data_IF_176722479660
#
_entry.id   IF_176722479660
#
_cell.length_a   1.000
_cell.length_b   1.000
_cell.length_c   1.000
_cell.angle_alpha   90.00
_cell.angle_beta   90.00
_cell.angle_gamma   90.00
#
_symmetry.space_group_name_H-M   'P 1'
#
loop_
_entity.id
_entity.type
_entity.pdbx_description
1 polymer ?
#
# COMPACT_ATOMS: atom_id res chain seq x y z
N UNK A 1 -17.28 -49.13 3.66
CA UNK A 1 -16.85 -47.12 4.09
C UNK A 1 -15.91 -47.17 5.02
N UNK A 2 -14.77 -46.71 4.31
CA UNK A 2 -13.25 -46.55 5.08
C UNK A 2 -13.44 -45.18 5.70
N UNK A 3 -13.51 -44.95 7.59
CA UNK A 3 -13.41 -44.05 8.42
C UNK A 3 -12.28 -43.61 7.96
N UNK A 4 -12.28 -42.25 8.11
CA UNK A 4 -10.60 -41.48 8.33
C UNK A 4 -10.54 -41.49 9.30
N UNK A 5 -8.79 -41.68 9.70
CA UNK A 5 -8.46 -41.34 10.90
C UNK A 5 -8.54 -40.30 12.07
N UNK A 6 -8.78 -39.67 13.22
CA UNK A 6 -8.45 -38.72 14.01
C UNK A 6 -6.84 -38.68 14.58
N UNK A 7 -6.53 -38.23 13.66
CA UNK A 7 -5.40 -37.75 14.39
C UNK A 7 -4.64 -36.44 13.52
N UNK A 8 -4.14 -34.97 14.15
CA UNK A 8 -3.48 -35.07 15.67
C UNK A 8 -3.77 -33.37 15.89
N UNK A 9 -4.38 -33.65 17.12
CA UNK A 9 -4.40 -31.97 17.78
C UNK A 9 -2.90 -31.43 18.19
N UNK A 10 -2.91 -30.79 17.06
CA UNK A 10 -1.38 -29.69 17.36
C UNK A 10 -2.26 -28.36 17.13
N UNK A 11 -2.51 -27.84 18.32
CA UNK A 11 -2.56 -26.02 18.08
C UNK A 11 -1.00 -25.56 18.29
N UNK A 12 -0.69 -25.47 16.93
CA UNK A 12 0.27 -25.00 16.17
C UNK A 12 -0.02 -23.33 16.40
N UNK A 13 0.07 -22.64 17.55
CA UNK A 13 0.08 -21.22 17.84
C UNK A 13 1.84 -21.37 17.05
N UNK A 14 2.01 -20.71 15.99
CA UNK A 14 2.98 -20.26 15.11
C UNK A 14 2.58 -18.94 15.01
N UNK A 15 3.03 -18.75 16.47
CA UNK A 15 4.17 -17.26 16.72
C UNK A 15 5.81 -17.38 15.79
N UNK A 16 5.29 -17.49 14.37
CA UNK A 16 6.34 -16.73 13.94
C UNK A 16 6.10 -15.28 13.91
N UNK A 17 6.70 -14.29 14.85
CA UNK A 17 6.95 -12.89 14.48
C UNK A 17 6.94 -12.56 12.85
N UNK A 18 6.67 -11.75 11.84
CA UNK A 18 6.02 -11.64 10.61
C UNK A 18 7.58 -11.48 10.46
N UNK A 19 8.43 -11.78 9.22
CA UNK A 19 9.78 -11.30 8.92
C UNK A 19 9.99 -9.87 8.63
N UNK A 20 10.60 -9.45 9.24
CA UNK A 20 10.99 -8.00 9.88
C UNK A 20 11.64 -7.27 8.97
N UNK A 21 11.24 -7.62 7.63
CA UNK A 21 11.51 -6.94 6.43
C UNK A 21 10.18 -7.16 5.34
N UNK A 22 8.72 -6.75 5.77
CA UNK A 22 7.94 -6.25 4.86
C UNK A 22 8.46 -5.23 3.79
N UNK A 23 8.74 -5.65 2.53
CA UNK A 23 8.71 -5.02 1.50
C UNK A 23 7.30 -4.56 0.58
N UNK A 24 7.06 -2.76 0.86
CA UNK A 24 6.21 -2.45 0.06
C UNK A 24 6.47 -2.17 -1.38
N UNK A 25 5.72 -1.80 -2.06
CA UNK A 25 5.87 -1.48 -3.72
C UNK A 25 4.58 -0.32 -3.37
N UNK A 26 5.14 0.55 -3.99
CA UNK A 26 4.05 2.16 -4.48
C UNK A 26 4.30 2.07 -5.40
N UNK A 27 3.30 2.26 -5.91
CA UNK A 27 2.89 2.78 -7.44
C UNK A 27 2.17 4.14 -7.01
N UNK A 28 2.86 5.42 -7.82
CA UNK A 28 2.36 6.78 -7.99
C UNK A 28 2.11 7.01 -9.38
N UNK A 29 1.63 7.94 -9.65
CA UNK A 29 1.09 8.87 -11.19
C UNK A 29 0.39 10.00 -10.29
N UNK A 30 1.24 11.18 -11.06
CA UNK A 30 0.89 12.67 -11.50
C UNK A 30 0.12 12.75 -12.45
N UNK A 31 -1.33 12.46 -12.19
CA UNK A 31 -1.83 12.85 -13.47
C UNK A 31 -2.07 14.87 -13.42
N UNK A 32 -1.68 15.39 -14.76
CA UNK A 32 -1.91 17.13 -14.87
C UNK A 32 -2.80 17.35 -15.97
N UNK A 33 -3.87 17.97 -16.13
CA UNK A 33 -5.01 18.06 -17.05
C UNK A 33 -4.40 19.37 -18.44
N UNK A 34 -3.84 20.63 -17.57
CA UNK A 34 -3.67 21.55 -18.42
C UNK A 34 -2.48 22.64 -17.59
N UNK A 35 -1.99 23.20 -18.73
CA UNK A 35 -0.97 24.10 -18.24
C UNK A 35 -1.81 25.43 -17.25
N UNK A 36 -3.42 25.52 -17.27
CA UNK A 36 -4.19 26.65 -17.50
C UNK A 36 -4.47 26.72 -15.76
N UNK A 37 -5.28 25.72 -15.54
CA UNK A 37 -5.46 25.60 -14.28
C UNK A 37 -5.01 24.16 -13.45
N UNK A 38 -4.55 25.08 -11.75
CA UNK A 38 -3.88 24.28 -11.07
C UNK A 38 -4.90 22.84 -10.63
N UNK A 39 -5.21 21.90 -11.38
CA UNK A 39 -5.90 20.79 -11.41
C UNK A 39 -5.39 19.68 -11.77
N UNK A 40 -4.48 19.07 -10.79
CA UNK A 40 -3.49 17.80 -10.79
C UNK A 40 -4.12 16.32 -10.15
N UNK A 41 -4.12 15.16 -10.32
CA UNK A 41 -4.64 13.96 -9.58
C UNK A 41 -3.33 13.49 -9.50
N UNK A 42 -3.19 13.11 -7.86
CA UNK A 42 -2.48 11.90 -7.97
C UNK A 42 -2.94 10.57 -7.35
N UNK A 43 -2.36 9.20 -8.18
CA UNK A 43 -2.79 7.81 -7.68
C UNK A 43 -1.88 7.45 -6.97
N UNK A 44 -2.51 6.85 -6.03
CA UNK A 44 -1.61 5.95 -5.17
C UNK A 44 -1.26 4.80 -4.90
N UNK A 45 -1.10 3.45 -4.97
CA UNK A 45 -0.96 2.19 -4.38
C UNK A 45 0.00 1.72 -3.65
N UNK A 46 -0.56 1.06 -2.84
CA UNK A 46 0.38 0.43 -1.76
C UNK A 46 -0.01 -1.11 -1.78
N UNK A 47 0.83 -1.83 -2.15
CA UNK A 47 1.63 -3.41 -2.69
C UNK A 47 1.91 -3.99 -1.31
N UNK A 48 1.53 -5.26 -1.03
CA UNK A 48 1.99 -5.85 -0.17
C UNK A 48 1.89 -7.41 -0.86
N UNK A 49 3.64 -8.09 -0.69
CA UNK A 49 3.06 -9.57 -1.35
C UNK A 49 2.17 -9.70 -2.36
N UNK A 50 2.74 -8.44 -3.54
CA UNK A 50 1.70 -8.99 -4.96
C UNK A 50 0.53 -8.47 -4.78
N UNK A 51 -0.02 -8.11 -3.17
CA UNK A 51 -1.75 -7.65 -3.33
C UNK A 51 -1.90 -6.37 -3.16
N UNK A 52 -2.93 -5.71 -3.40
CA UNK A 52 -3.35 -4.25 -3.18
C UNK A 52 -4.00 -4.13 -1.77
N UNK A 53 -2.99 -3.21 -0.98
CA UNK A 53 -3.63 -3.14 0.53
C UNK A 53 -4.32 -1.85 0.52
N UNK A 54 -3.67 -0.51 0.28
CA UNK A 54 -4.42 0.52 -0.01
C UNK A 54 -4.27 1.43 -1.15
N UNK A 55 -5.60 2.26 -1.70
CA UNK A 55 -5.12 2.96 -3.07
C UNK A 55 -5.94 4.30 -2.33
N UNK A 56 -5.09 5.55 -2.96
CA UNK A 56 -5.68 6.79 -2.92
C UNK A 56 -5.81 7.31 -4.33
N UNK A 57 -7.02 8.06 -4.63
CA UNK A 57 -6.69 9.15 -5.67
C UNK A 57 -7.08 10.26 -4.50
N UNK A 58 -6.05 11.55 -5.34
CA UNK A 58 -6.21 12.92 -4.11
C UNK A 58 -6.11 14.07 -5.50
N UNK A 59 -6.49 15.10 -4.77
CA UNK A 59 -6.72 16.25 -5.90
C UNK A 59 -6.06 17.10 -5.72
N UNK A 60 -4.72 17.68 -6.28
CA UNK A 60 -3.41 17.97 -6.67
C UNK A 60 -3.39 19.29 -6.71
N UNK A 61 -3.76 20.19 -6.01
CA UNK A 61 -3.30 21.55 -6.52
C UNK A 61 -1.75 22.14 -7.05
N UNK A 62 -2.11 21.46 -8.12
CA UNK A 62 -0.24 21.74 -8.49
C UNK A 62 -0.34 23.05 -9.63
N UNK A 63 0.70 23.32 -10.26
CA UNK A 63 0.50 24.61 -11.36
C UNK A 63 1.92 23.93 -12.63
N UNK A 64 2.23 22.76 -12.28
CA UNK A 64 2.85 21.83 -12.92
C UNK A 64 3.50 20.25 -13.33
N UNK A 65 2.96 19.79 -14.33
CA UNK A 65 3.29 18.00 -14.20
C UNK A 65 4.31 17.61 -13.34
N UNK A 66 5.39 18.63 -13.17
CA UNK A 66 6.57 17.90 -12.10
C UNK A 66 6.18 17.69 -10.87
N UNK A 67 5.64 19.02 -10.33
CA UNK A 67 4.98 18.78 -9.10
C UNK A 67 3.95 18.30 -9.20
N UNK A 68 2.89 17.50 -9.93
CA UNK A 68 1.82 16.34 -9.97
C UNK A 68 2.69 15.20 -9.59
N UNK A 69 3.97 15.18 -10.29
CA UNK A 69 4.06 13.69 -9.98
C UNK A 69 4.75 13.61 -8.39
N UNK A 70 5.68 14.96 -7.90
CA UNK A 70 6.57 15.19 -7.01
C UNK A 70 5.51 15.02 -5.77
N UNK A 71 3.91 15.40 -5.67
CA UNK A 71 3.26 15.46 -4.84
C UNK A 71 2.72 13.55 -4.49
N UNK A 72 2.47 13.53 -5.49
CA UNK A 72 2.14 11.77 -5.89
C UNK A 72 2.78 10.86 -5.29
N UNK A 73 3.84 11.00 -5.22
CA UNK A 73 5.12 10.32 -4.30
C UNK A 73 5.22 10.42 -3.01
N UNK A 74 5.08 11.96 -2.35
CA UNK A 74 5.19 12.14 -1.41
C UNK A 74 3.98 11.66 -0.45
N UNK A 75 2.25 11.88 -1.29
CA UNK A 75 1.42 11.13 -0.57
C UNK A 75 1.48 9.48 -0.44
N UNK A 76 2.22 8.99 -1.95
CA UNK A 76 2.97 7.65 -1.31
C UNK A 76 3.15 7.16 -0.61
N UNK A 77 4.70 8.18 -0.14
CA UNK A 77 5.46 7.56 0.83
C UNK A 77 4.53 8.16 2.22
N UNK A 78 3.87 8.27 2.80
CA UNK A 78 3.22 8.84 3.79
C UNK A 78 2.22 7.82 3.99
N UNK A 79 1.64 7.04 2.50
CA UNK A 79 0.70 6.47 2.92
C UNK A 79 0.79 4.67 3.11
N UNK A 80 2.05 4.55 2.79
CA UNK A 80 3.17 3.70 3.10
C UNK A 80 3.70 3.48 4.21
N UNK A 81 3.90 4.55 5.22
CA UNK A 81 4.05 4.80 6.22
C UNK A 81 3.09 4.35 7.28
N UNK A 82 1.88 5.01 7.13
CA UNK A 82 0.55 4.96 8.10
C UNK A 82 0.27 3.12 7.62
N UNK A 83 0.41 2.59 6.58
CA UNK A 83 0.08 1.11 6.59
C UNK A 83 1.36 0.57 7.54
N UNK A 84 2.68 0.60 7.07
CA UNK A 84 3.66 -0.01 7.94
C UNK A 84 3.83 0.32 9.93
N UNK A 85 2.99 1.59 10.07
CA UNK A 85 2.76 1.74 11.13
C UNK A 85 1.71 0.78 11.73
N UNK A 86 0.44 0.75 11.12
CA UNK A 86 -0.66 -0.03 11.60
C UNK A 86 -0.08 -1.69 11.67
N UNK A 87 0.57 -2.60 10.69
CA UNK A 87 1.19 -3.50 10.73
C UNK A 87 2.03 -3.61 11.88
N UNK A 88 2.62 -2.95 12.63
CA UNK A 88 3.83 -3.22 13.85
C UNK A 88 2.68 -3.13 15.19
N UNK A 89 0.97 -2.99 14.93
CA UNK A 89 0.62 -3.22 16.37
C UNK A 89 -0.40 -4.39 16.22
N UNK A 90 0.51 -6.04 16.27
CA UNK A 90 0.10 -6.78 16.88
C UNK A 90 0.65 -7.81 17.21
#
# INVERSE_FOLDING_TARGET
>A
MPSLPSQLRGTQSHTNPPPSNHSLVIHYDGSFINDSQPSAYGVVVVIHHGQVCDGRVENLLCSTPIEAETKALLEGVKLAQEYGSECTVQ
#
